data_IF_792474418498
#
_entry.id   IF_792474418498
#
_cell.length_a   1.000
_cell.length_b   1.000
_cell.length_c   1.000
_cell.angle_alpha   90.00
_cell.angle_beta   90.00
_cell.angle_gamma   90.00
#
_symmetry.space_group_name_H-M   'P 1'
#
loop_
_entity.id
_entity.type
_entity.pdbx_description
1 polymer ?
#
# COMPACT_ATOMS: atom_id res chain seq x y z
N UNK A 1 6.80 12.99 20.38
CA UNK A 1 6.28 13.90 19.82
C UNK A 1 5.32 14.46 20.55
N UNK A 2 5.03 16.00 21.00
CA UNK A 2 3.52 16.40 21.68
C UNK A 2 3.01 16.79 21.20
N UNK A 3 1.56 16.32 21.05
CA UNK A 3 0.66 16.36 19.90
C UNK A 3 0.16 17.81 20.21
N UNK A 4 0.17 19.06 19.09
CA UNK A 4 -0.05 20.39 18.65
C UNK A 4 -1.36 20.40 18.23
N UNK A 5 -2.41 19.66 18.23
CA UNK A 5 -3.76 19.74 17.71
C UNK A 5 -4.52 19.84 18.61
N UNK A 6 -5.31 20.55 18.54
CA UNK A 6 -6.44 20.72 20.02
C UNK A 6 -7.23 19.87 19.73
N UNK A 7 -8.42 19.49 21.00
CA UNK A 7 -9.31 18.52 20.69
C UNK A 7 -10.34 19.06 19.64
N UNK A 8 -11.28 17.64 19.49
CA UNK A 8 -12.44 17.96 18.28
C UNK A 8 -13.38 18.82 18.76
N UNK A 9 -13.90 20.12 17.89
CA UNK A 9 -14.84 20.86 18.05
C UNK A 9 -15.80 20.40 16.77
N UNK A 10 -17.19 19.81 16.78
CA UNK A 10 -17.69 20.01 15.74
C UNK A 10 -18.30 21.20 14.84
N UNK A 11 -18.46 21.98 15.43
CA UNK A 11 -18.48 23.64 15.28
C UNK A 11 -17.13 24.47 14.63
N UNK A 12 -16.05 24.11 15.15
CA UNK A 12 -14.80 24.30 14.66
C UNK A 12 -14.05 23.44 13.42
N UNK A 13 -14.81 22.21 13.09
CA UNK A 13 -14.31 21.23 11.97
C UNK A 13 -13.53 21.86 10.55
N UNK A 14 -12.72 22.13 10.41
CA UNK A 14 -11.96 22.72 8.86
C UNK A 14 -12.28 20.73 7.70
N UNK A 15 -11.74 20.35 8.68
CA UNK A 15 -12.02 19.05 7.92
C UNK A 15 -12.83 18.26 7.82
N UNK A 16 -14.03 17.59 9.03
CA UNK A 16 -15.03 16.73 8.93
C UNK A 16 -16.11 17.70 8.94
N UNK A 17 -17.09 17.25 7.92
CA UNK A 17 -18.54 18.72 7.93
C UNK A 17 -19.48 17.41 8.77
N UNK A 18 -20.16 18.24 9.43
CA UNK A 18 -21.57 17.59 10.35
C UNK A 18 -22.20 16.34 9.48
N UNK A 19 -21.89 15.83 8.29
CA UNK A 19 -22.71 14.81 7.54
C UNK A 19 -21.49 13.80 7.67
N UNK A 20 -20.49 14.21 7.90
CA UNK A 20 -19.62 12.63 8.41
C UNK A 20 -18.35 12.62 6.88
N UNK A 21 -18.61 13.76 5.92
CA UNK A 21 -17.67 14.20 5.15
C UNK A 21 -16.83 15.04 5.06
N UNK A 22 -15.71 14.50 4.50
CA UNK A 22 -14.59 15.48 4.63
C UNK A 22 -14.58 16.73 3.57
N UNK A 23 -14.46 17.90 3.43
CA UNK A 23 -14.24 19.04 3.26
C UNK A 23 -13.91 18.66 1.88
N UNK A 24 -13.91 19.73 0.52
CA UNK A 24 -13.22 19.78 -0.61
C UNK A 24 -12.03 20.10 -0.31
N UNK A 25 -11.43 20.97 0.16
CA UNK A 25 -10.37 21.47 0.41
C UNK A 25 -9.83 20.21 1.14
N UNK A 26 -9.91 19.53 1.76
CA UNK A 26 -8.80 18.61 2.82
C UNK A 26 -9.23 17.22 1.85
N UNK A 27 -9.78 17.32 1.02
CA UNK A 27 -9.92 16.09 0.25
C UNK A 27 -8.92 15.98 -1.13
N UNK A 28 -9.20 17.37 -1.74
CA UNK A 28 -7.66 17.72 -2.75
C UNK A 28 -6.37 17.83 -1.92
N UNK A 29 -6.16 18.20 -1.09
CA UNK A 29 -5.03 18.01 0.04
C UNK A 29 -4.32 16.98 0.09
N UNK A 30 -5.52 15.74 0.70
CA UNK A 30 -4.98 14.70 0.65
C UNK A 30 -5.08 13.49 -0.70
N UNK A 31 -5.33 13.73 -1.71
CA UNK A 31 -5.08 13.63 -3.47
C UNK A 31 -4.00 13.91 -3.98
N UNK A 32 -3.37 15.67 -3.48
CA UNK A 32 -2.13 16.08 -3.42
C UNK A 32 -1.30 15.06 -2.97
N UNK A 33 -1.04 14.62 -1.50
CA UNK A 33 0.04 14.43 -0.87
C UNK A 33 0.16 12.52 -1.04
N UNK A 34 -1.56 12.18 -1.41
CA UNK A 34 -1.02 10.40 -1.99
C UNK A 34 -0.95 10.41 -3.49
N UNK A 35 -0.90 11.72 -4.27
CA UNK A 35 -0.22 11.61 -5.62
C UNK A 35 1.61 11.95 -5.60
N UNK A 36 1.70 12.68 -4.41
CA UNK A 36 3.10 13.08 -4.20
C UNK A 36 3.95 12.05 -3.80
N UNK A 37 3.77 11.26 -2.74
CA UNK A 37 4.16 10.09 -2.38
C UNK A 37 4.10 8.96 -2.87
N UNK A 38 2.94 8.72 -3.81
CA UNK A 38 3.14 7.37 -4.55
C UNK A 38 4.33 7.96 -5.64
N UNK A 39 4.29 8.83 -6.28
CA UNK A 39 5.54 9.43 -7.34
C UNK A 39 6.94 8.75 -6.67
N UNK A 40 6.99 9.10 -5.12
CA UNK A 40 8.17 8.88 -4.70
C UNK A 40 8.64 7.61 -4.53
N UNK A 41 7.24 7.00 -3.86
CA UNK A 41 7.23 5.20 -3.81
C UNK A 41 7.78 4.95 -5.05
N UNK A 42 7.16 5.25 -6.03
CA UNK A 42 7.30 4.25 -7.40
C UNK A 42 8.66 4.63 -7.74
N UNK A 43 9.22 5.48 -7.74
CA UNK A 43 10.55 6.21 -8.28
C UNK A 43 11.35 5.49 -7.30
N UNK A 44 11.37 5.41 -5.75
CA UNK A 44 12.39 4.22 -5.01
C UNK A 44 12.38 2.80 -5.29
N UNK A 45 11.05 2.36 -5.38
CA UNK A 45 10.76 0.77 -6.08
C UNK A 45 11.32 0.40 -7.41
N UNK A 46 11.47 1.44 -8.57
CA UNK A 46 12.36 1.53 -9.72
C UNK A 46 13.92 0.96 -9.13
N UNK A 47 14.30 1.58 -8.13
CA UNK A 47 16.06 1.80 -7.68
C UNK A 47 16.09 0.84 -6.79
N UNK A 48 15.74 0.42 -6.01
CA UNK A 48 15.78 -0.34 -4.63
C UNK A 48 14.94 -1.24 -4.55
N UNK A 49 14.04 -2.54 -5.33
CA UNK A 49 13.25 -3.13 -5.25
C UNK A 49 14.24 -4.68 -5.17
N UNK A 50 14.50 -4.93 -4.13
CA UNK A 50 15.12 -6.62 -4.05
C UNK A 50 13.76 -7.33 -4.76
N UNK A 51 13.69 -7.61 -5.84
CA UNK A 51 12.79 -8.92 -6.10
C UNK A 51 12.60 -10.15 -5.45
N UNK A 52 13.69 -10.40 -5.20
CA UNK A 52 13.61 -11.47 -3.81
C UNK A 52 12.88 -11.53 -2.91
N UNK A 53 12.57 -10.32 -1.84
CA UNK A 53 11.63 -10.14 -1.01
C UNK A 53 10.14 -10.62 -1.58
N UNK A 54 9.37 -11.78 -1.62
CA UNK A 54 8.29 -11.98 -1.57
C UNK A 54 7.21 -11.92 -0.41
N UNK A 55 7.75 -11.41 0.53
CA UNK A 55 6.86 -11.01 1.97
C UNK A 55 5.79 -9.64 1.66
N UNK A 56 4.53 -10.15 2.63
CA UNK A 56 3.62 -8.98 2.23
C UNK A 56 4.05 -7.73 3.19
N UNK A 57 4.45 -8.13 4.57
CA UNK A 57 5.10 -6.80 5.47
C UNK A 57 5.83 -5.94 4.93
N UNK A 58 7.54 -6.43 4.14
CA UNK A 58 8.06 -5.91 2.99
C UNK A 58 8.20 -5.93 1.95
N UNK A 59 7.55 -6.78 1.34
CA UNK A 59 8.24 -6.93 0.04
C UNK A 59 6.61 -6.93 -1.03
N UNK A 60 6.68 -7.43 -2.26
CA UNK A 60 6.19 -6.92 -3.39
C UNK A 60 4.63 -6.91 -3.60
N UNK A 61 4.20 -7.68 -2.29
CA UNK A 61 2.86 -8.20 -1.92
C UNK A 61 2.18 -7.56 -1.49
N UNK A 62 2.65 -6.56 -0.56
CA UNK A 62 1.95 -5.13 0.34
C UNK A 62 1.74 -4.30 -0.95
N UNK A 63 2.43 -4.09 -1.80
CA UNK A 63 2.68 -3.03 -3.28
C UNK A 63 1.62 -3.46 -3.86
N UNK A 64 1.53 -4.65 -4.35
CA UNK A 64 0.40 -5.04 -5.23
C UNK A 64 -0.74 -5.01 -4.12
N UNK A 65 -1.25 -4.92 -3.19
CA UNK A 65 -2.27 -4.81 -2.14
C UNK A 65 -2.77 -3.55 -2.52
N UNK A 66 -1.74 -2.18 -1.87
CA UNK A 66 -1.86 -1.26 -2.61
C UNK A 66 -2.47 -0.38 -3.56
N UNK A 67 -1.41 -1.25 -5.08
CA UNK A 67 -2.25 -0.79 -6.23
C UNK A 67 -3.68 -1.08 -6.42
N UNK A 68 -3.86 -2.57 -6.15
CA UNK A 68 -5.37 -2.80 -5.98
C UNK A 68 -5.99 -2.22 -5.61
N UNK A 69 -6.03 -1.52 -4.50
CA UNK A 69 -7.21 -0.81 -3.26
C UNK A 69 -6.70 0.81 -3.91
N UNK A 70 -5.80 0.94 -4.71
CA UNK A 70 -6.01 2.35 -5.13
C UNK A 70 -6.62 2.42 -7.03
N UNK A 71 -6.70 1.04 -7.15
CA UNK A 71 -7.28 0.99 -8.25
C UNK A 71 -9.35 1.26 -8.16
N UNK A 72 -9.50 0.89 -6.98
CA UNK A 72 -10.62 0.70 -6.01
C UNK A 72 -10.85 2.07 -5.86
N UNK A 73 -10.27 2.95 -5.48
CA UNK A 73 -10.90 4.29 -4.60
C UNK A 73 -10.63 5.20 -5.64
N UNK A 74 -9.64 5.11 -6.33
CA UNK A 74 -9.15 6.21 -7.66
C UNK A 74 -9.98 5.97 -8.96
N UNK A 75 -11.13 4.53 -9.24
CA UNK A 75 -11.58 4.50 -10.33
C UNK A 75 -10.68 4.32 -11.15
N UNK A 76 -9.45 3.90 -11.13
CA UNK A 76 -8.58 3.64 -11.98
C UNK A 76 -7.61 2.52 -12.25
N UNK A 77 -7.91 2.04 -13.53
CA UNK A 77 -7.83 0.57 -13.93
C UNK A 77 -6.21 0.10 -14.11
N UNK A 78 -5.57 1.39 -14.36
CA UNK A 78 -3.89 1.72 -14.56
C UNK A 78 -3.50 1.32 -13.78
N UNK A 79 -3.94 1.16 -12.08
CA UNK A 79 -2.85 0.61 -11.17
C UNK A 79 -3.20 -0.84 -11.57
N UNK A 80 -4.16 -1.26 -11.85
CA UNK A 80 -4.61 -2.93 -12.16
C UNK A 80 -3.47 -3.59 -12.84
N UNK A 81 -3.11 -2.61 -13.92
CA UNK A 81 -1.85 -3.17 -14.43
C UNK A 81 -0.70 -3.19 -13.57
N UNK A 82 -0.17 -2.00 -13.32
CA UNK A 82 1.10 -1.69 -12.20
C UNK A 82 1.08 -3.15 -11.00
N UNK A 83 -0.09 -3.69 -10.45
CA UNK A 83 0.04 -4.48 -9.42
C UNK A 83 -0.10 -6.28 -10.40
N UNK A 84 -0.49 -6.43 -11.04
CA UNK A 84 0.22 -7.71 -12.22
C UNK A 84 1.42 -8.14 -12.23
N UNK A 85 2.26 -7.36 -12.31
CA UNK A 85 3.64 -8.25 -12.31
C UNK A 85 4.36 -8.94 -11.10
N UNK A 86 3.40 -8.29 -9.89
CA UNK A 86 3.50 -8.26 -8.42
C UNK A 86 2.87 -9.60 -8.09
N UNK A 87 1.88 -9.91 -8.74
CA UNK A 87 0.91 -10.80 -8.72
C UNK A 87 1.21 -12.19 -9.11
N UNK A 88 1.64 -11.98 -10.80
CA UNK A 88 1.93 -13.30 -11.30
C UNK A 88 3.34 -13.68 -10.90
N UNK A 89 3.89 -13.24 -9.96
CA UNK A 89 5.66 -13.89 -9.76
C UNK A 89 5.23 -14.31 -8.10
N UNK A 90 4.09 -14.18 -7.42
CA UNK A 90 3.26 -14.64 -5.97
C UNK A 90 2.81 -16.19 -6.69
N UNK A 91 2.13 -15.88 -8.00
CA UNK A 91 1.34 -16.86 -8.74
C UNK A 91 2.00 -18.43 -8.90
N UNK A 92 3.16 -17.66 -9.50
CA UNK A 92 4.35 -18.92 -9.70
C UNK A 92 5.01 -19.00 -8.81
N UNK A 93 5.22 -18.37 -7.61
CA UNK A 93 6.09 -19.12 -6.62
C UNK A 93 5.31 -20.08 -5.61
N UNK A 94 3.71 -19.71 -5.64
CA UNK A 94 2.19 -20.69 -5.30
C UNK A 94 2.40 -22.05 -5.78
N UNK A 95 2.73 -22.52 -6.92
CA UNK A 95 2.54 -23.30 -7.46
C UNK A 95 3.63 -24.47 -6.67
N UNK A 96 4.70 -24.65 -5.33
CA UNK A 96 5.35 -25.04 -5.25
C UNK A 96 4.88 -25.39 -3.88
N UNK A 97 4.44 -24.63 -2.80
CA UNK A 97 4.10 -24.46 -1.15
C UNK A 97 3.15 -23.60 -1.19
N UNK A 98 2.32 -24.09 0.25
CA UNK A 98 1.43 -23.50 1.27
C UNK A 98 2.06 -22.46 1.92
N UNK A 99 1.33 -21.51 1.41
CA UNK A 99 1.63 -19.91 2.18
C UNK A 99 0.38 -19.46 3.12
N UNK A 100 1.19 -18.89 4.50
CA UNK A 100 0.11 -18.20 5.12
C UNK A 100 0.22 -16.67 4.55
N UNK A 101 -1.30 -16.21 5.03
CA UNK A 101 -0.99 -14.61 4.58
C UNK A 101 -0.39 -13.23 4.77
N UNK A 102 -0.07 -13.84 6.08
CA UNK A 102 0.87 -12.43 6.18
C UNK A 102 2.18 -12.09 6.47
N UNK A 103 2.88 -13.72 6.45
CA UNK A 103 4.09 -14.24 6.30
C UNK A 103 4.27 -15.21 5.28
N UNK A 104 5.07 -14.80 4.31
CA UNK A 104 5.94 -16.04 3.78
C UNK A 104 6.54 -16.54 4.88
N UNK A 105 7.05 -18.07 4.66
CA UNK A 105 7.04 -18.65 5.47
C UNK A 105 8.38 -18.78 5.97
N UNK A 106 9.05 -18.49 7.35
CA UNK A 106 10.23 -18.93 8.18
C UNK A 106 11.13 -19.79 6.95
N UNK A 107 12.07 -18.98 6.49
CA UNK A 107 12.98 -20.11 5.89
C UNK A 107 14.03 -21.01 6.76
N UNK A 108 13.21 -21.97 6.64
CA UNK A 108 13.87 -22.98 7.47
C UNK A 108 15.04 -23.52 7.32
N UNK A 109 16.40 -23.69 7.94
CA UNK A 109 17.69 -23.57 8.41
C UNK A 109 18.20 -24.87 7.71
N UNK A 110 19.05 -25.17 6.48
CA UNK A 110 19.26 -26.40 5.60
C UNK A 110 19.43 -27.49 6.27
N UNK A 111 18.91 -28.94 5.97
CA UNK A 111 19.50 -29.91 6.17
C UNK A 111 20.38 -30.02 4.92
N UNK A 112 21.66 -30.03 4.80
CA UNK A 112 22.70 -31.06 4.31
C UNK A 112 22.48 -32.29 4.77
N UNK A 113 22.61 -33.77 3.92
CA UNK A 113 22.86 -34.94 4.18
C UNK A 113 22.77 -35.23 3.40
#
# INVERSE_FOLDING_TARGET
FENEFSDYHPDKSDVVLTDGKWTQEFRKEIQRHLSDLLRELERNLAKHTDWADSSVYTGTTGVALMYMRLSDVLQDASYLNRALPFVERQLGSLKDRRYSFLCGDPRAPGHRS
#
